data_IF_419165329047
#
_entry.id   IF_419165329047
#
_cell.length_a   1.000
_cell.length_b   1.000
_cell.length_c   1.000
_cell.angle_alpha   90.00
_cell.angle_beta   90.00
_cell.angle_gamma   90.00
#
_symmetry.space_group_name_H-M   'P 1'
#
loop_
_entity.id
_entity.type
_entity.pdbx_description
1 polymer ?
#
# COMPACT_ATOMS: atom_id res chain seq x y z
N UNK A 1 49.64 -4.54 -2.28
CA UNK A 1 49.75 -3.71 -3.91
C UNK A 1 50.92 -4.44 -4.09
N UNK A 2 51.07 -5.27 -4.88
CA UNK A 2 52.80 -6.10 -5.75
C UNK A 2 52.75 -5.71 -6.59
N UNK A 3 53.47 -4.72 -7.18
CA UNK A 3 54.03 -4.24 -8.19
C UNK A 3 54.74 -5.68 -8.85
N UNK A 4 54.00 -5.92 -9.52
CA UNK A 4 54.30 -7.33 -10.52
C UNK A 4 54.84 -7.09 -11.80
N UNK A 5 56.51 -7.32 -11.69
CA UNK A 5 57.81 -6.48 -12.48
C UNK A 5 56.75 -6.71 -13.80
N UNK A 6 57.50 -5.51 -14.47
CA UNK A 6 57.25 -5.70 -16.19
C UNK A 6 57.48 -6.77 -16.98
N UNK A 7 56.64 -7.69 -17.11
CA UNK A 7 57.23 -9.03 -18.04
C UNK A 7 57.83 -8.62 -19.60
N UNK A 8 58.51 -9.48 -19.68
CA UNK A 8 59.63 -9.18 -20.55
C UNK A 8 58.84 -9.33 -21.65
N UNK A 9 58.62 -8.30 -22.85
CA UNK A 9 56.94 -8.62 -23.77
C UNK A 9 58.88 -9.12 -24.99
N UNK A 10 58.18 -9.79 -25.71
CA UNK A 10 59.09 -10.62 -26.59
C UNK A 10 58.71 -9.53 -28.15
N UNK A 11 59.67 -8.87 -28.37
CA UNK A 11 59.07 -8.04 -29.70
C UNK A 11 58.70 -9.09 -30.91
N UNK A 12 59.46 -10.25 -31.48
CA UNK A 12 59.07 -11.31 -32.20
C UNK A 12 57.35 -11.99 -31.98
N UNK A 13 57.20 -11.99 -31.18
CA UNK A 13 56.26 -12.31 -30.68
C UNK A 13 54.86 -11.73 -31.12
N UNK A 14 54.95 -10.62 -31.43
CA UNK A 14 53.70 -9.96 -31.51
C UNK A 14 53.39 -9.77 -32.65
N UNK A 15 53.89 -9.26 -33.57
CA UNK A 15 54.12 -9.39 -35.14
C UNK A 15 53.75 -7.70 -35.41
N UNK A 16 52.68 -7.79 -36.81
CA UNK A 16 52.35 -6.78 -37.32
C UNK A 16 51.39 -5.68 -36.71
N UNK A 17 50.93 -4.41 -35.95
CA UNK A 17 50.12 -3.73 -35.28
C UNK A 17 49.21 -4.26 -36.20
N UNK A 18 47.56 -4.29 -34.46
CA UNK A 18 46.72 -4.60 -35.33
C UNK A 18 45.17 -2.89 -34.66
N UNK A 19 44.54 -3.12 -35.58
CA UNK A 19 44.02 -1.71 -34.88
C UNK A 19 43.21 -1.85 -33.88
N UNK A 20 43.09 -3.06 -32.45
CA UNK A 20 42.36 -3.12 -31.74
C UNK A 20 43.42 -3.36 -30.96
N UNK A 21 44.72 -3.45 -30.54
CA UNK A 21 45.70 -3.66 -29.74
C UNK A 21 45.77 -2.40 -28.75
N UNK A 22 45.29 -1.59 -29.04
CA UNK A 22 44.72 -0.29 -27.94
C UNK A 22 43.25 -0.87 -27.09
N UNK A 23 42.76 -1.83 -27.41
CA UNK A 23 41.51 -1.99 -26.38
C UNK A 23 41.85 -3.92 -25.59
N UNK A 24 43.35 -4.40 -25.74
CA UNK A 24 43.79 -5.34 -25.02
C UNK A 24 44.10 -5.27 -23.95
N UNK A 25 43.13 -5.44 -22.79
CA UNK A 25 43.02 -5.41 -21.51
C UNK A 25 42.14 -4.32 -20.80
N UNK A 26 41.31 -3.93 -21.62
CA UNK A 26 40.19 -2.99 -21.51
C UNK A 26 38.74 -3.71 -20.90
N UNK A 27 38.87 -4.52 -22.22
CA UNK A 27 37.56 -5.20 -21.93
C UNK A 27 37.76 -6.87 -21.66
N UNK A 28 36.88 -7.66 -21.42
CA UNK A 28 36.72 -9.40 -21.78
C UNK A 28 37.51 -9.51 -23.63
N UNK A 29 38.54 -10.27 -23.26
CA UNK A 29 39.01 -10.78 -24.37
C UNK A 29 37.68 -11.39 -25.56
N UNK A 30 36.73 -12.37 -25.51
CA UNK A 30 35.64 -12.57 -25.73
C UNK A 30 34.64 -11.45 -25.86
N UNK A 31 34.29 -10.20 -25.62
CA UNK A 31 33.73 -9.37 -26.00
C UNK A 31 34.40 -8.67 -27.39
N UNK A 32 36.11 -8.12 -27.20
CA UNK A 32 36.75 -7.81 -28.08
C UNK A 32 36.83 -8.59 -29.16
N UNK A 33 36.79 -10.01 -29.16
CA UNK A 33 37.01 -11.09 -30.31
C UNK A 33 35.58 -11.03 -30.91
N UNK A 34 34.44 -10.90 -30.21
CA UNK A 34 33.07 -10.45 -31.18
C UNK A 34 33.39 -9.47 -31.88
N UNK A 35 33.57 -8.13 -31.41
CA UNK A 35 33.86 -6.82 -31.60
C UNK A 35 34.70 -6.67 -32.98
N UNK A 36 35.69 -7.46 -33.11
CA UNK A 36 36.88 -7.20 -34.05
C UNK A 36 36.29 -8.60 -35.75
N UNK A 37 35.71 -9.36 -34.82
CA UNK A 37 35.36 -10.71 -35.79
C UNK A 37 36.65 -11.86 -35.70
N UNK A 38 36.94 -11.87 -34.65
CA UNK A 38 38.38 -12.51 -34.53
C UNK A 38 37.91 -13.70 -33.46
N UNK A 39 39.25 -14.97 -33.30
CA UNK A 39 38.77 -16.10 -32.27
C UNK A 39 39.72 -15.25 -31.19
N UNK A 40 38.55 -15.59 -29.98
CA UNK A 40 39.30 -15.32 -28.74
C UNK A 40 40.64 -15.82 -28.51
N UNK A 41 40.79 -16.98 -28.68
CA UNK A 41 42.29 -17.30 -28.84
C UNK A 41 43.39 -16.50 -29.07
N UNK A 42 42.76 -15.86 -30.26
CA UNK A 42 43.91 -15.16 -31.19
C UNK A 42 44.01 -13.54 -30.14
N UNK A 43 43.03 -13.10 -29.39
CA UNK A 43 43.57 -12.00 -28.72
C UNK A 43 44.38 -12.57 -27.60
N UNK A 44 43.84 -13.39 -26.70
CA UNK A 44 44.57 -13.69 -25.65
C UNK A 44 45.63 -14.08 -25.77
N UNK A 45 46.69 -14.76 -27.02
CA UNK A 45 48.05 -14.92 -27.63
C UNK A 45 48.58 -13.72 -27.72
N UNK A 46 47.61 -12.70 -28.14
CA UNK A 46 47.91 -11.49 -28.78
C UNK A 46 48.25 -10.77 -27.16
N UNK A 47 47.12 -10.29 -26.64
CA UNK A 47 47.07 -9.82 -25.09
C UNK A 47 48.53 -10.27 -24.04
N UNK A 48 48.67 -11.47 -24.25
CA UNK A 48 49.95 -12.53 -23.53
C UNK A 48 51.12 -11.76 -23.91
N UNK A 49 51.54 -11.82 -25.69
CA UNK A 49 52.48 -11.15 -25.82
C UNK A 49 53.21 -9.38 -26.00
N UNK A 50 51.82 -8.34 -25.68
CA UNK A 50 51.80 -7.82 -24.92
C UNK A 50 52.62 -7.87 -23.64
N UNK A 51 52.17 -8.64 -22.80
CA UNK A 51 52.56 -8.66 -21.02
C UNK A 51 50.81 -8.06 -20.64
N UNK A 52 49.92 -7.85 -21.55
CA UNK A 52 48.87 -7.54 -20.77
C UNK A 52 47.89 -8.32 -19.78
N UNK A 53 47.93 -7.79 -18.26
CA UNK A 53 47.15 -8.87 -17.37
C UNK A 53 45.43 -8.86 -18.23
N UNK A 54 44.90 -10.25 -17.95
CA UNK A 54 43.31 -10.16 -18.42
C UNK A 54 42.40 -9.38 -17.55
N UNK A 55 41.29 -9.14 -18.16
CA UNK A 55 40.64 -7.95 -17.87
C UNK A 55 39.84 -8.48 -16.31
N UNK A 56 39.43 -7.90 -15.56
CA UNK A 56 39.11 -8.72 -14.13
C UNK A 56 37.58 -8.00 -13.74
N UNK A 57 37.28 -8.73 -12.76
CA UNK A 57 35.76 -8.61 -12.84
C UNK A 57 36.02 -7.03 -11.51
N UNK A 58 36.80 -6.83 -11.17
CA UNK A 58 37.14 -5.77 -10.26
C UNK A 58 37.09 -4.57 -11.16
N UNK A 59 37.78 -4.58 -12.04
CA UNK A 59 37.68 -3.69 -13.23
C UNK A 59 36.61 -2.95 -13.98
N UNK A 60 35.81 -4.55 -14.28
CA UNK A 60 34.54 -3.73 -14.60
C UNK A 60 33.57 -3.21 -13.74
N UNK A 61 33.68 -3.56 -12.32
CA UNK A 61 32.89 -2.84 -10.95
C UNK A 61 33.60 -1.24 -10.52
N UNK A 62 34.57 -1.19 -10.89
CA UNK A 62 35.66 -0.28 -10.42
C UNK A 62 34.71 1.25 -10.56
N UNK A 63 34.15 1.26 -12.05
CA UNK A 63 33.44 2.79 -12.54
C UNK A 63 32.40 3.18 -11.63
N UNK A 64 31.35 1.87 -11.11
CA UNK A 64 30.54 2.02 -10.29
C UNK A 64 30.21 1.54 -8.98
N UNK A 65 31.49 1.81 -8.06
CA UNK A 65 31.54 1.66 -6.95
C UNK A 65 31.11 2.12 -6.06
N UNK A 66 30.71 3.48 -6.69
CA UNK A 66 29.58 4.63 -5.73
C UNK A 66 28.06 4.03 -5.79
N UNK A 67 27.67 2.92 -6.65
CA UNK A 67 26.56 2.15 -6.84
C UNK A 67 26.25 1.15 -5.94
N UNK A 68 27.73 0.80 -5.55
CA UNK A 68 27.43 -0.84 -4.45
C UNK A 68 27.38 -0.34 -3.18
N UNK A 69 25.71 -0.87 -2.55
CA UNK A 69 25.01 -0.42 -1.25
C UNK A 69 24.09 0.45 -1.24
N UNK A 70 24.13 0.98 -2.06
CA UNK A 70 22.91 2.18 -2.27
C UNK A 70 21.92 1.44 -3.54
N UNK A 71 22.40 0.66 -4.73
CA UNK A 71 21.37 0.44 -5.26
C UNK A 71 21.43 -1.60 -5.37
N UNK A 72 20.85 -2.25 -6.52
CA UNK A 72 20.59 -3.13 -5.90
C UNK A 72 21.60 -4.05 -7.04
N UNK A 73 22.43 -5.07 -6.69
CA UNK A 73 23.41 -5.90 -7.42
C UNK A 73 23.31 -6.32 -8.77
N UNK A 74 21.66 -6.39 -8.75
CA UNK A 74 21.20 -6.88 -10.11
C UNK A 74 21.12 -5.60 -11.06
N UNK A 75 20.56 -4.36 -10.52
CA UNK A 75 21.13 -3.18 -11.76
C UNK A 75 22.76 -2.91 -11.71
N UNK A 76 24.04 -3.04 -10.73
CA UNK A 76 24.97 -2.91 -10.81
C UNK A 76 25.68 -3.81 -11.59
N UNK A 77 25.30 -4.96 -11.55
CA UNK A 77 25.60 -6.28 -13.03
C UNK A 77 24.96 -5.72 -14.03
N UNK A 78 23.60 -5.60 -14.68
CA UNK A 78 23.64 -5.34 -15.93
C UNK A 78 24.19 -3.98 -16.36
N UNK A 79 24.49 -3.04 -15.54
CA UNK A 79 25.62 -2.07 -16.04
C UNK A 79 26.96 -2.14 -16.48
N UNK A 80 27.55 -3.00 -15.15
CA UNK A 80 28.71 -3.47 -15.91
C UNK A 80 29.26 -4.99 -16.55
N UNK A 81 28.07 -5.82 -17.35
CA UNK A 81 28.05 -7.04 -17.75
C UNK A 81 29.11 -8.22 -17.21
N UNK A 82 28.29 -8.08 -15.97
CA UNK A 82 28.93 -9.19 -15.00
C UNK A 82 27.40 -9.58 -13.95
N UNK A 83 27.99 -11.18 -13.65
CA UNK A 83 26.84 -11.75 -13.07
C UNK A 83 26.77 -10.82 -11.86
N UNK A 84 25.08 -11.15 -11.36
CA UNK A 84 24.95 -10.47 -10.08
C UNK A 84 25.94 -11.06 -8.89
N UNK A 85 26.28 -12.47 -9.27
CA UNK A 85 26.66 -13.01 -7.56
C UNK A 85 27.85 -12.34 -7.66
N UNK A 86 28.78 -12.20 -8.50
CA UNK A 86 30.11 -11.83 -8.89
C UNK A 86 30.21 -10.02 -8.35
N UNK A 87 29.47 -9.07 -8.29
CA UNK A 87 28.74 -7.61 -7.82
C UNK A 87 28.58 -8.16 -6.14
N UNK A 88 27.73 -8.66 -6.03
CA UNK A 88 27.96 -9.56 -4.66
C UNK A 88 28.77 -9.60 -3.62
N UNK A 89 29.64 -10.54 -4.55
CA UNK A 89 31.53 -11.19 -4.00
C UNK A 89 32.32 -9.72 -4.19
N UNK A 90 32.37 -8.89 -4.90
CA UNK A 90 33.31 -7.77 -4.65
C UNK A 90 32.59 -6.76 -3.88
N UNK A 91 31.03 -6.77 -3.35
CA UNK A 91 31.00 -5.49 -2.84
C UNK A 91 31.33 -5.94 -1.37
N UNK A 92 31.13 -7.42 -0.76
CA UNK A 92 31.43 -8.04 -0.02
C UNK A 92 32.81 -7.79 0.42
N UNK A 93 33.42 -8.36 -0.28
CA UNK A 93 35.47 -7.86 -0.01
C UNK A 93 35.97 -6.81 -0.11
N UNK A 94 34.85 -5.92 -0.54
CA UNK A 94 35.39 -4.33 0.01
C UNK A 94 34.50 -4.31 1.50
N UNK A 95 33.70 -4.91 2.21
CA UNK A 95 33.27 -4.65 3.50
C UNK A 95 32.07 -3.84 3.36
N UNK A 96 31.18 -3.29 2.14
CA UNK A 96 30.06 -2.44 1.54
C UNK A 96 28.94 -3.16 1.84
N UNK A 97 28.15 -3.03 2.97
CA UNK A 97 27.20 -4.11 3.23
C UNK A 97 26.39 -3.22 2.56
N UNK A 98 25.04 -4.06 2.30
CA UNK A 98 23.66 -3.25 1.64
C UNK A 98 22.56 -2.23 2.43
N UNK A 99 22.64 -1.06 2.48
CA UNK A 99 21.95 0.08 3.10
C UNK A 99 20.02 -0.66 3.02
N UNK A 100 19.48 -1.11 1.57
CA UNK A 100 18.24 -1.58 1.58
C UNK A 100 18.24 -3.20 1.56
N UNK A 101 17.70 -3.32 2.80
CA UNK A 101 17.32 -4.69 3.08
C UNK A 101 15.40 -4.45 3.33
N UNK A 102 14.67 -3.96 2.49
CA UNK A 102 13.64 -3.51 3.10
C UNK A 102 13.11 -5.53 3.87
N UNK A 103 12.64 -4.77 4.84
CA UNK A 103 12.73 -5.88 6.02
C UNK A 103 11.51 -6.91 5.68
N UNK A 104 11.35 -8.33 5.47
CA UNK A 104 10.29 -9.13 4.48
C UNK A 104 9.02 -8.82 5.63
N UNK A 105 7.92 -8.27 4.54
CA UNK A 105 6.47 -8.00 4.75
C UNK A 105 6.25 -9.58 5.88
N UNK A 106 6.06 -9.36 7.31
CA UNK A 106 5.25 -9.90 8.33
C UNK A 106 4.06 -10.37 7.72
N UNK A 107 3.22 -11.37 7.66
CA UNK A 107 2.02 -11.37 7.24
C UNK A 107 1.15 -12.06 8.89
N UNK A 108 1.06 -10.81 9.29
CA UNK A 108 0.47 -10.73 10.38
C UNK A 108 -0.80 -11.70 10.74
N UNK A 109 -2.01 -11.93 9.41
CA UNK A 109 -3.06 -12.52 9.76
C UNK A 109 -2.62 -14.07 8.74
N UNK A 110 -3.17 -15.19 9.15
CA UNK A 110 -3.19 -16.07 8.11
C UNK A 110 -4.16 -16.27 6.86
N UNK A 111 -3.29 -16.99 5.82
CA UNK A 111 -4.57 -17.03 4.67
C UNK A 111 -5.69 -17.58 4.66
N UNK A 112 -6.97 -16.99 5.47
CA UNK A 112 -8.08 -17.44 5.81
C UNK A 112 -8.75 -17.28 6.68
N UNK A 113 -8.24 -16.13 7.51
CA UNK A 113 -8.67 -15.76 8.55
C UNK A 113 -9.66 -14.88 8.44
N UNK A 114 -10.88 -14.43 9.47
CA UNK A 114 -12.10 -14.11 9.12
C UNK A 114 -11.72 -12.62 9.05
N UNK A 115 -11.14 -12.19 10.11
CA UNK A 115 -10.86 -10.47 10.15
C UNK A 115 -9.86 -10.16 8.64
N UNK A 116 -9.57 -10.97 7.71
CA UNK A 116 -8.53 -10.69 6.69
C UNK A 116 -9.37 -9.56 5.51
N UNK A 117 -10.55 -9.96 5.27
CA UNK A 117 -11.55 -9.10 4.03
C UNK A 117 -11.72 -7.40 5.17
N UNK A 118 -11.96 -7.59 6.04
CA UNK A 118 -12.00 -6.45 7.30
C UNK A 118 -10.78 -5.84 7.91
N UNK A 119 -9.66 -6.18 6.79
CA UNK A 119 -8.67 -5.02 7.39
C UNK A 119 -8.32 -3.70 7.25
N UNK A 120 -9.00 -3.44 6.06
CA UNK A 120 -9.64 -1.93 5.44
C UNK A 120 -10.04 -1.34 6.91
N UNK A 121 -10.96 -2.05 7.45
CA UNK A 121 -11.79 -1.21 8.89
C UNK A 121 -10.92 -0.99 9.96
N UNK A 122 -9.89 -1.44 10.49
CA UNK A 122 -9.29 -1.04 11.39
C UNK A 122 -9.00 -0.20 11.55
N UNK A 123 -8.68 0.83 12.47
CA UNK A 123 -8.23 2.69 12.39
C UNK A 123 -9.54 3.45 11.89
N UNK A 124 -10.47 3.03 11.54
CA UNK A 124 -11.50 4.05 10.97
C UNK A 124 -12.84 3.69 11.40
N UNK A 125 -13.18 2.02 11.69
CA UNK A 125 -14.60 2.10 12.54
C UNK A 125 -14.13 1.37 13.54
N UNK A 126 -15.06 1.43 14.85
CA UNK A 126 -15.04 0.71 15.99
C UNK A 126 -14.89 -0.78 15.88
N UNK A 127 -14.16 -1.12 17.54
CA UNK A 127 -14.10 -2.97 17.32
C UNK A 127 -15.68 -3.50 17.22
N UNK A 128 -16.39 -3.34 17.64
CA UNK A 128 -18.15 -3.20 18.30
C UNK A 128 -18.76 -3.51 16.57
N UNK A 129 -18.33 -2.38 15.59
CA UNK A 129 -18.90 -2.43 14.41
C UNK A 129 -18.42 -3.52 13.25
N UNK A 130 -16.97 -3.21 13.82
CA UNK A 130 -16.15 -4.70 12.54
C UNK A 130 -16.91 -6.16 13.22
N UNK A 131 -16.80 -6.24 14.77
CA UNK A 131 -17.73 -7.46 15.15
C UNK A 131 -18.68 -7.65 14.73
N UNK A 132 -20.12 -7.09 14.81
CA UNK A 132 -21.19 -7.31 14.26
C UNK A 132 -20.76 -7.12 12.77
N UNK A 133 -20.40 -6.68 11.79
CA UNK A 133 -19.98 -7.62 10.56
C UNK A 133 -19.62 -9.05 10.31
N UNK A 134 -18.33 -8.85 11.08
CA UNK A 134 -17.42 -9.67 10.73
C UNK A 134 -18.09 -11.47 11.82
N UNK A 135 -19.02 -10.86 12.21
CA UNK A 135 -19.63 -12.20 13.19
C UNK A 135 -18.34 -12.84 14.08
N UNK A 136 -17.26 -12.35 14.64
CA UNK A 136 -16.30 -12.58 15.09
C UNK A 136 -16.44 -12.12 16.59
N UNK A 137 -15.65 -12.03 17.86
CA UNK A 137 -15.84 -11.87 18.90
C UNK A 137 -14.65 -10.74 18.63
N UNK A 138 -15.16 -9.50 19.90
CA UNK A 138 -15.21 -8.01 19.64
C UNK A 138 -13.25 -8.38 20.45
N UNK A 139 -13.22 -8.96 21.03
CA UNK A 139 -11.58 -9.06 21.54
C UNK A 139 -11.19 -9.99 20.83
N UNK A 140 -11.33 -10.59 19.29
CA UNK A 140 -10.40 -11.22 18.68
C UNK A 140 -10.12 -10.76 17.79
N UNK A 141 -11.21 -9.18 17.04
CA UNK A 141 -10.71 -7.71 16.39
C UNK A 141 -9.69 -7.07 17.26
N UNK A 142 -9.69 -6.93 18.50
CA UNK A 142 -9.14 -5.98 19.42
C UNK A 142 -7.55 -6.33 18.90
N UNK A 143 -7.48 -7.64 19.60
CA UNK A 143 -6.28 -8.41 19.15
C UNK A 143 -5.50 -8.19 17.83
N UNK A 144 -5.95 -8.71 16.72
CA UNK A 144 -5.73 -8.16 15.10
C UNK A 144 -5.60 -6.87 15.02
N UNK A 145 -6.51 -6.18 15.64
CA UNK A 145 -6.46 -4.45 15.30
C UNK A 145 -4.97 -3.77 15.93
N UNK A 146 -4.76 -4.32 16.80
CA UNK A 146 -3.40 -4.37 18.04
C UNK A 146 -2.17 -4.89 17.16
N UNK A 147 -2.60 -5.92 16.80
CA UNK A 147 -1.30 -6.68 15.62
C UNK A 147 -1.21 -5.97 14.43
N UNK A 148 -1.92 -5.03 13.96
CA UNK A 148 -1.68 -4.09 12.91
C UNK A 148 -0.97 -2.67 13.50
N UNK A 149 -1.23 -1.91 14.41
CA UNK A 149 -0.12 -1.10 15.27
C UNK A 149 -1.59 -0.30 15.51
N UNK A 150 -3.11 -0.19 15.19
CA UNK A 150 -3.78 0.85 15.18
C UNK A 150 -4.34 0.26 16.67
N UNK A 151 -4.86 2.20 17.00
CA UNK A 151 -5.20 2.58 18.05
C UNK A 151 -6.75 2.18 18.25
N UNK A 152 -7.09 2.05 19.50
CA UNK A 152 -8.69 1.86 19.29
C UNK A 152 -9.54 2.82 18.89
N UNK A 153 -10.75 3.13 18.25
CA UNK A 153 -11.75 3.93 17.40
C UNK A 153 -12.94 3.91 18.64
N UNK A 154 -13.13 5.12 19.15
CA UNK A 154 -14.36 5.35 19.59
C UNK A 154 -15.49 4.84 18.88
N UNK A 155 -16.69 4.13 19.77
CA UNK A 155 -17.95 3.86 18.97
C UNK A 155 -18.61 4.64 18.21
N UNK A 156 -18.66 4.76 16.96
CA UNK A 156 -20.01 5.72 16.42
C UNK A 156 -20.96 5.48 17.70
N UNK A 157 -21.46 6.89 18.12
CA UNK A 157 -22.79 7.45 18.89
C UNK A 157 -23.66 6.67 18.20
N UNK A 158 -24.21 5.58 18.48
CA UNK A 158 -25.52 5.45 17.43
C UNK A 158 -26.86 6.72 17.72
N UNK A 159 -27.55 7.22 17.01
CA UNK A 159 -28.50 8.35 17.14
C UNK A 159 -29.54 7.49 17.79
N UNK A 160 -29.51 6.33 18.24
CA UNK A 160 -30.59 5.46 19.02
C UNK A 160 -30.55 5.53 20.30
N UNK A 161 -29.86 6.97 20.78
CA UNK A 161 -29.78 7.62 22.27
C UNK A 161 -30.80 8.84 22.01
N UNK A 162 -31.51 9.06 21.23
CA UNK A 162 -32.68 9.84 21.78
C UNK A 162 -33.46 9.70 22.78
N UNK A 163 -32.95 10.08 23.92
CA UNK A 163 -34.19 9.96 25.23
C UNK A 163 -35.18 9.93 24.79
N UNK A 164 -36.02 8.58 24.66
CA UNK A 164 -37.09 8.10 24.20
C UNK A 164 -37.87 9.18 25.38
N UNK A 165 -38.62 9.81 24.83
CA UNK A 165 -39.33 11.15 24.80
C UNK A 165 -40.59 9.70 25.58
N UNK A 166 -41.44 9.94 27.14
CA UNK A 166 -41.69 9.39 27.67
C UNK A 166 -43.35 9.85 27.27
N UNK A 167 -44.63 9.22 27.22
CA UNK A 167 -45.55 9.20 27.02
C UNK A 167 -46.56 9.60 27.98
N UNK A 168 -46.87 11.07 28.36
CA UNK A 168 -47.63 11.43 29.08
C UNK A 168 -48.57 11.67 28.94
N UNK A 169 -50.05 10.77 29.64
CA UNK A 169 -51.02 10.61 29.49
C UNK A 169 -52.18 11.77 29.84
N UNK A 170 -52.70 12.87 29.23
CA UNK A 170 -53.25 13.77 30.04
C UNK A 170 -54.13 14.67 28.42
N UNK A 171 -54.51 15.81 28.99
CA UNK A 171 -55.51 16.92 28.18
C UNK A 171 -54.37 17.05 26.43
N UNK A 172 -53.21 16.27 26.51
CA UNK A 172 -52.05 16.75 25.53
C UNK A 172 -51.98 15.74 25.04
N UNK A 173 -51.54 15.40 23.37
CA UNK A 173 -51.28 14.66 22.11
C UNK A 173 -50.91 12.97 23.16
N UNK A 174 -50.26 12.70 24.16
CA UNK A 174 -50.16 11.67 24.60
C UNK A 174 -49.69 10.23 23.72
N UNK A 175 -48.44 11.08 22.60
CA UNK A 175 -47.83 10.26 21.70
C UNK A 175 -46.36 11.14 21.79
N UNK A 176 -45.62 11.88 22.65
CA UNK A 176 -44.74 12.35 22.17
C UNK A 176 -43.81 11.33 21.67
N UNK A 177 -43.72 10.35 22.23
CA UNK A 177 -42.56 9.21 21.75
C UNK A 177 -42.24 8.90 20.11
N UNK A 178 -43.53 9.38 19.50
CA UNK A 178 -43.93 9.32 18.33
C UNK A 178 -43.46 10.62 17.31
N UNK A 179 -43.28 11.52 17.97
CA UNK A 179 -42.19 12.87 17.32
C UNK A 179 -41.52 12.34 16.86
N UNK A 180 -40.12 11.52 17.59
CA UNK A 180 -39.31 10.81 16.91
C UNK A 180 -38.73 10.29 15.81
N UNK A 181 -39.93 9.44 15.89
CA UNK A 181 -40.17 7.99 14.94
C UNK A 181 -40.34 8.13 13.75
N UNK A 182 -41.14 9.05 13.62
CA UNK A 182 -42.30 9.54 12.12
C UNK A 182 -42.58 10.79 11.86
N UNK A 183 -42.65 11.17 10.49
CA UNK A 183 -43.18 12.86 10.47
C UNK A 183 -44.30 13.00 10.49
N UNK A 184 -44.86 14.47 11.13
CA UNK A 184 -45.97 14.66 11.82
C UNK A 184 -47.59 14.70 11.08
N UNK A 185 -46.78 14.43 9.64
CA UNK A 185 -47.94 13.80 8.68
C UNK A 185 -48.38 12.49 8.96
N UNK A 186 -47.66 11.90 9.31
CA UNK A 186 -47.75 10.40 9.60
C UNK A 186 -48.27 9.97 10.74
N UNK A 187 -48.05 11.08 12.08
CA UNK A 187 -48.92 10.80 13.28
C UNK A 187 -50.33 11.52 13.47
N UNK A 188 -50.53 12.76 12.40
CA UNK A 188 -51.47 13.58 12.47
C UNK A 188 -52.71 12.17 12.05
N UNK A 189 -52.37 11.64 10.99
CA UNK A 189 -53.31 10.43 10.16
C UNK A 189 -53.21 9.19 11.01
N UNK A 190 -52.99 8.93 11.46
CA UNK A 190 -52.49 7.62 12.84
C UNK A 190 -53.58 7.80 13.82
N UNK A 191 -53.39 9.05 14.55
CA UNK A 191 -53.92 9.61 15.61
C UNK A 191 -55.57 10.27 15.25
N UNK A 192 -55.05 11.36 14.43
CA UNK A 192 -56.74 11.99 14.24
C UNK A 192 -56.29 13.43 14.73
N UNK A 193 -55.17 13.80 15.08
CA UNK A 193 -55.21 15.25 15.83
C UNK A 193 -54.54 15.93 14.38
N UNK A 194 -54.85 17.19 14.74
CA UNK A 194 -54.37 18.29 13.47
C UNK A 194 -52.66 18.61 13.56
N UNK A 195 -52.21 18.61 12.79
CA UNK A 195 -50.93 19.23 12.05
C UNK A 195 -50.53 20.20 13.14
N UNK A 196 -51.59 21.73 13.34
CA UNK A 196 -50.86 22.63 14.22
C UNK A 196 -50.56 21.98 15.61
N UNK A 197 -51.66 21.40 16.34
CA UNK A 197 -51.52 21.30 17.56
C UNK A 197 -50.02 19.98 17.68
N UNK A 198 -50.01 18.94 16.57
CA UNK A 198 -48.34 18.65 17.17
C UNK A 198 -47.18 18.98 16.87
N UNK A 199 -47.52 19.97 16.03
CA UNK A 199 -46.52 21.43 15.39
C UNK A 199 -45.99 22.05 16.62
N UNK A 200 -47.18 22.43 17.79
CA UNK A 200 -47.22 23.63 18.64
C UNK A 200 -46.88 22.56 19.83
N UNK A 201 -46.92 21.06 19.52
CA UNK A 201 -46.49 20.53 20.92
C UNK A 201 -45.00 20.07 20.29
N UNK A 202 -44.30 19.81 19.73
CA UNK A 202 -42.94 19.44 19.29
C UNK A 202 -41.87 20.84 19.84
N UNK A 203 -42.81 21.90 19.14
CA UNK A 203 -41.72 22.78 19.54
C UNK A 203 -42.06 23.71 21.11
N UNK A 204 -43.19 22.98 21.80
CA UNK A 204 -42.96 23.19 23.32
C UNK A 204 -42.00 22.28 23.67
N UNK A 205 -41.86 21.29 23.40
CA UNK A 205 -40.92 19.84 24.02
C UNK A 205 -39.29 20.58 23.55
N UNK A 206 -39.12 21.05 22.51
CA UNK A 206 -38.03 21.39 21.54
C UNK A 206 -37.54 20.83 20.88
N UNK A 207 -38.15 19.90 20.46
CA UNK A 207 -38.12 18.30 19.82
C UNK A 207 -37.72 18.71 18.37
N UNK A 208 -36.42 18.42 17.62
CA UNK A 208 -36.39 18.49 16.14
C UNK A 208 -36.76 17.68 15.36
N UNK A 209 -37.28 18.59 14.02
CA UNK A 209 -38.33 17.70 13.70
C UNK A 209 -37.49 15.99 12.84
N UNK A 210 -38.87 15.13 12.73
CA UNK A 210 -38.06 14.32 12.01
C UNK A 210 -37.71 14.28 11.18
N UNK A 211 -36.18 14.25 10.66
CA UNK A 211 -35.41 14.26 9.26
C UNK A 211 -35.29 12.49 9.15
N UNK A 212 -35.40 12.15 7.73
CA UNK A 212 -35.37 10.84 7.31
C UNK A 212 -33.73 10.88 6.58
N UNK A 213 -33.13 10.77 7.39
CA UNK A 213 -31.28 10.22 7.09
C UNK A 213 -31.23 8.98 6.52
N UNK A 214 -30.29 9.02 5.98
CA UNK A 214 -30.30 7.90 4.70
C UNK A 214 -28.79 7.10 5.76
N UNK A 215 -29.05 5.54 5.76
CA UNK A 215 -28.28 4.54 6.65
C UNK A 215 -26.53 4.50 6.01
N UNK A 216 -26.70 5.33 5.51
CA UNK A 216 -24.97 5.77 5.09
C UNK A 216 -24.69 7.34 5.60
N UNK A 217 -25.67 7.74 6.05
CA UNK A 217 -25.35 8.96 6.16
C UNK A 217 -23.66 9.12 7.51
N UNK A 218 -24.07 8.42 8.34
CA UNK A 218 -23.07 8.12 9.46
C UNK A 218 -21.81 7.50 8.88
N UNK A 219 -21.60 6.84 8.29
CA UNK A 219 -20.24 6.39 7.38
C UNK A 219 -19.59 7.17 6.20
N UNK A 220 -20.09 8.74 6.56
CA UNK A 220 -20.40 9.93 4.97
C UNK A 220 -18.39 10.41 4.89
N UNK A 221 -17.95 9.96 6.33
CA UNK A 221 -16.20 9.77 5.70
C UNK A 221 -15.44 8.67 5.57
N UNK A 222 -16.38 7.44 5.09
CA UNK A 222 -15.57 6.01 4.89
C UNK A 222 -15.68 5.99 2.92
N UNK A 223 -16.59 6.64 2.58
CA UNK A 223 -17.12 7.02 1.24
C UNK A 223 -15.83 7.44 0.75
N UNK A 224 -15.37 6.14 -0.44
CA UNK A 224 -13.90 6.69 -1.13
C UNK A 224 -12.69 5.95 -0.44
N UNK A 225 -12.87 6.09 1.07
CA UNK A 225 -11.46 5.69 1.88
C UNK A 225 -11.57 3.74 1.64
N UNK A 226 -12.86 3.42 1.79
CA UNK A 226 -13.12 1.88 2.09
C UNK A 226 -13.97 1.23 0.63
N UNK A 227 -13.69 -0.13 0.01
CA UNK A 227 -14.27 -0.76 -0.68
C UNK A 227 -15.73 -0.66 -0.24
N UNK A 228 -16.76 -0.19 -1.56
CA UNK A 228 -17.95 -0.13 -1.50
C UNK A 228 -18.60 -1.38 -0.79
N UNK A 229 -18.28 -2.48 -0.97
CA UNK A 229 -18.70 -3.50 -0.53
C UNK A 229 -18.83 -3.46 1.36
N UNK A 230 -17.46 -3.22 1.74
CA UNK A 230 -17.83 -3.47 3.15
C UNK A 230 -18.61 -2.45 3.85
N UNK A 231 -18.47 -1.25 3.37
CA UNK A 231 -19.34 0.22 3.22
C UNK A 231 -20.82 -0.59 2.99
N UNK A 232 -21.24 -1.19 2.33
CA UNK A 232 -21.84 -1.75 2.17
C UNK A 232 -22.78 -2.80 2.99
N UNK A 233 -21.85 -3.46 3.75
CA UNK A 233 -21.75 -4.38 5.07
C UNK A 233 -22.23 -3.61 6.15
N UNK A 234 -21.19 -2.42 6.02
CA UNK A 234 -21.39 -1.43 7.52
C UNK A 234 -22.93 -1.05 7.60
N UNK A 235 -23.20 -0.38 6.51
CA UNK A 235 -24.57 0.28 6.36
C UNK A 235 -25.65 -0.29 6.54
N UNK A 236 -25.36 -1.83 5.87
CA UNK A 236 -26.77 -2.77 5.99
C UNK A 236 -27.33 -1.94 4.38
N UNK A 237 -26.86 -1.35 3.58
CA UNK A 237 -27.42 -1.08 2.31
C UNK A 237 -26.49 -2.22 1.15
N UNK A 238 -27.85 -2.27 0.24
CA UNK A 238 -27.14 -3.04 -1.15
C UNK A 238 -25.79 -2.31 -1.78
N UNK A 239 -24.99 -2.94 -2.61
CA UNK A 239 -23.73 -2.25 -3.37
C UNK A 239 -23.72 -1.41 -4.10
N UNK A 240 -25.08 -1.99 -4.79
CA UNK A 240 -25.28 -0.70 -5.75
C UNK A 240 -25.78 0.34 -5.05
N UNK A 241 -26.53 0.98 -4.24
CA UNK A 241 -26.97 2.22 -3.42
C UNK A 241 -26.10 3.09 -2.54
N UNK A 242 -24.91 2.37 -2.51
CA UNK A 242 -23.76 2.73 -2.18
C UNK A 242 -22.78 3.66 -2.97
N UNK A 243 -22.56 3.01 -4.51
CA UNK A 243 -22.36 3.25 -5.40
C UNK A 243 -23.05 4.16 -6.26
N UNK A 244 -24.51 4.66 -6.14
CA UNK A 244 -25.10 5.58 -6.50
C UNK A 244 -24.90 6.38 -5.74
N UNK A 245 -24.79 6.44 -4.52
CA UNK A 245 -25.11 7.79 -3.58
C UNK A 245 -23.34 8.35 -3.20
N UNK A 246 -21.99 7.55 -3.41
CA UNK A 246 -20.98 7.85 -3.76
C UNK A 246 -20.68 8.71 -4.89
N UNK A 247 -21.39 8.05 -6.25
CA UNK A 247 -21.34 9.11 -7.55
C UNK A 247 -21.54 10.12 -7.28
N UNK A 248 -23.28 10.47 -6.57
CA UNK A 248 -23.73 11.85 -6.25
C UNK A 248 -22.86 12.37 -5.66
N UNK A 249 -22.72 12.24 -4.49
CA UNK A 249 -21.65 12.56 -3.60
C UNK A 249 -20.31 13.09 -4.59
N UNK A 250 -19.87 12.80 -5.07
CA UNK A 250 -18.84 12.94 -6.20
C UNK A 250 -19.09 14.09 -7.16
N UNK A 251 -20.19 13.86 -7.75
CA UNK A 251 -20.72 15.33 -8.54
C UNK A 251 -21.08 16.52 -7.83
N UNK A 252 -22.01 16.59 -6.67
CA UNK A 252 -21.66 17.41 -5.94
C UNK A 252 -21.13 18.09 -5.22
N UNK A 253 -19.87 17.42 -4.74
CA UNK A 253 -18.01 17.96 -4.63
C UNK A 253 -17.28 19.02 -5.75
N UNK A 254 -17.87 18.68 -6.99
CA UNK A 254 -17.32 19.23 -8.38
C UNK A 254 -18.04 20.40 -8.39
N UNK A 255 -19.30 20.46 -7.97
CA UNK A 255 -20.25 21.76 -8.32
C UNK A 255 -19.41 22.96 -7.12
#
# INVERSE_FOLDING_TARGET
>A
MEASAPRLVDPAAIGKPRDYDHLLGTMKDLHLSQQVGTSRHAIKRRREAYGVAPYTVAQAIAPYEHLLGVVSDRYVATRCGVSPHMVKAYRESQGILREFKPKPRVQRLPTGHPLRPYKALFGLVSDQEISRVSKVSVDVVAEARESFGYGPVAPSLQPSEVVPLNDVHGPWLGYESLLHCMSIAKISRLIGVPYSVIEKRRDFLGVKPYERVSRIARYDHLLGVIPNALLAQLAGLSTARVQELSRAKKIAKRV
#
